data_IF_177706290633
#
_entry.id   IF_177706290633
#
_cell.length_a   1.000
_cell.length_b   1.000
_cell.length_c   1.000
_cell.angle_alpha   90.00
_cell.angle_beta   90.00
_cell.angle_gamma   90.00
#
_symmetry.space_group_name_H-M   'P 1'
#
loop_
_entity.id
_entity.type
_entity.pdbx_description
1 polymer ?
#
# COMPACT_ATOMS: atom_id res chain seq x y z
N UNK A 1 18.58 11.78 1.46
CA UNK A 1 17.84 10.88 1.20
C UNK A 1 17.98 9.75 0.97
N UNK A 2 18.80 9.13 0.82
CA UNK A 2 19.42 7.81 0.57
C UNK A 2 20.17 7.33 2.43
N UNK A 3 20.44 7.99 3.06
CA UNK A 3 20.34 7.34 4.47
C UNK A 3 19.38 7.24 5.28
N UNK A 4 18.60 8.07 5.16
CA UNK A 4 17.22 7.98 5.73
C UNK A 4 16.24 6.71 5.03
N UNK A 5 16.20 6.56 3.60
CA UNK A 5 15.72 5.36 3.07
C UNK A 5 15.80 4.10 3.32
N UNK A 6 17.54 3.92 3.58
CA UNK A 6 18.16 3.05 4.04
C UNK A 6 18.09 2.40 5.35
N UNK A 7 17.86 3.29 6.08
CA UNK A 7 17.56 3.05 7.82
C UNK A 7 15.83 2.61 7.90
N UNK A 8 15.73 3.52 7.37
CA UNK A 8 13.39 3.05 7.36
C UNK A 8 13.42 1.52 6.87
N UNK A 9 14.40 0.88 5.89
CA UNK A 9 14.05 -0.12 5.14
C UNK A 9 14.83 -1.13 6.39
N UNK A 10 15.81 -0.93 6.93
CA UNK A 10 16.63 -1.73 7.63
C UNK A 10 15.66 -2.00 8.77
N UNK A 11 15.05 -0.82 9.43
CA UNK A 11 14.44 -0.94 10.82
C UNK A 11 12.81 -1.81 10.79
N UNK A 12 12.37 -1.06 9.71
CA UNK A 12 11.06 -1.74 9.36
C UNK A 12 10.69 -2.94 8.40
N UNK A 13 10.23 -3.79 8.37
CA UNK A 13 9.56 -4.95 7.72
C UNK A 13 8.22 -4.80 6.93
N UNK A 14 7.94 -3.61 6.58
CA UNK A 14 6.92 -3.07 6.11
C UNK A 14 6.66 -1.75 6.18
N UNK A 15 7.00 -1.35 5.24
CA UNK A 15 6.39 0.09 5.23
C UNK A 15 5.03 0.41 4.20
N UNK A 16 4.11 1.44 4.71
CA UNK A 16 2.87 1.97 4.01
C UNK A 16 3.11 3.47 3.56
N UNK A 17 2.74 3.60 2.26
CA UNK A 17 2.46 5.28 1.86
C UNK A 17 1.62 5.33 1.13
N UNK A 18 1.26 6.77 0.87
CA UNK A 18 0.06 7.25 0.10
C UNK A 18 0.78 7.62 -1.37
N UNK A 19 -0.04 6.68 -1.84
CA UNK A 19 -0.08 7.10 -3.96
C UNK A 19 -0.63 8.03 -4.07
N UNK A 20 0.86 9.38 -4.11
CA UNK A 20 0.29 10.72 -4.62
C UNK A 20 0.69 11.23 -6.19
N UNK A 21 -0.35 11.30 -6.54
CA UNK A 21 -0.10 11.50 -7.83
C UNK A 21 0.60 12.71 -8.46
N UNK A 22 1.81 12.70 -8.21
CA UNK A 22 2.63 13.78 -8.50
C UNK A 22 2.53 14.75 -9.55
N UNK A 23 2.36 13.87 -10.73
CA UNK A 23 2.08 14.35 -12.29
C UNK A 23 0.84 15.61 -12.34
N UNK A 24 -0.38 15.55 -11.17
CA UNK A 24 -1.03 16.39 -11.49
C UNK A 24 -1.10 17.43 -10.45
N UNK A 25 0.28 17.58 -9.44
CA UNK A 25 0.64 18.35 -8.69
C UNK A 25 1.34 19.36 -9.45
N UNK A 26 1.96 19.11 -10.42
CA UNK A 26 2.75 20.13 -10.74
C UNK A 26 2.15 20.94 -11.71
N UNK A 27 1.48 20.69 -12.09
CA UNK A 27 0.88 21.64 -13.03
C UNK A 27 0.30 23.14 -12.92
N UNK A 28 -0.32 23.64 -11.51
CA UNK A 28 -0.16 24.83 -10.89
C UNK A 28 0.66 25.52 -9.70
N UNK A 29 1.85 25.01 -9.70
CA UNK A 29 2.63 25.45 -8.40
C UNK A 29 3.74 26.19 -8.25
N UNK A 30 3.81 26.92 -7.52
CA UNK A 30 5.52 27.74 -7.07
C UNK A 30 6.22 26.23 -7.18
N UNK A 31 7.60 26.96 -7.39
CA UNK A 31 8.60 26.41 -7.64
C UNK A 31 9.33 25.39 -6.17
N UNK A 32 8.85 25.94 -5.09
CA UNK A 32 9.15 25.33 -3.58
C UNK A 32 7.87 24.34 -3.38
N UNK A 33 6.89 24.16 -4.26
CA UNK A 33 6.45 22.98 -4.16
C UNK A 33 6.84 21.85 -4.97
N UNK A 34 6.82 22.23 -6.60
CA UNK A 34 7.58 21.85 -7.75
C UNK A 34 8.89 20.64 -6.86
N UNK A 35 9.52 21.48 -5.99
CA UNK A 35 10.78 20.79 -5.78
C UNK A 35 10.40 19.58 -4.59
N UNK A 36 9.86 20.23 -3.47
CA UNK A 36 8.57 19.26 -2.61
C UNK A 36 8.49 18.02 -3.30
N UNK A 37 7.40 18.13 -4.24
CA UNK A 37 7.13 16.31 -4.94
C UNK A 37 7.84 16.20 -6.25
N UNK A 38 9.07 16.74 -6.48
CA UNK A 38 9.96 15.68 -6.94
C UNK A 38 11.06 15.48 -5.97
N UNK A 39 11.31 15.70 -4.52
CA UNK A 39 11.58 15.14 -3.35
C UNK A 39 10.93 13.85 -3.22
N UNK A 40 9.70 13.94 -2.86
CA UNK A 40 8.88 13.03 -2.71
C UNK A 40 8.83 11.95 -3.68
N UNK A 41 8.66 12.12 -4.83
CA UNK A 41 9.04 11.04 -5.84
C UNK A 41 10.39 10.02 -5.86
N UNK A 42 11.33 10.72 -5.69
CA UNK A 42 12.78 10.26 -5.41
C UNK A 42 12.63 9.82 -4.34
N UNK A 43 12.00 9.92 -3.07
CA UNK A 43 11.87 9.29 -1.79
C UNK A 43 10.68 7.55 -1.89
N UNK A 44 9.82 7.96 -3.03
CA UNK A 44 8.85 6.92 -3.19
C UNK A 44 10.21 5.89 -3.88
N UNK A 45 10.91 6.15 -5.06
CA UNK A 45 11.53 5.48 -5.70
C UNK A 45 12.66 4.90 -5.14
N UNK A 46 13.17 5.59 -4.26
CA UNK A 46 14.32 4.54 -3.60
C UNK A 46 13.73 3.63 -2.54
N UNK A 47 12.43 3.74 -1.92
CA UNK A 47 12.05 3.00 -1.05
C UNK A 47 11.83 1.72 -2.06
N UNK A 48 10.73 1.81 -3.01
CA UNK A 48 10.61 0.43 -4.53
C UNK A 48 11.85 -0.46 -4.29
N UNK A 49 13.04 0.45 -4.99
CA UNK A 49 14.03 -0.66 -5.32
C UNK A 49 14.54 -1.07 -3.91
N UNK A 50 15.13 -0.20 -2.54
CA UNK A 50 15.50 -0.63 -1.27
C UNK A 50 14.63 -2.10 -0.53
N UNK A 51 13.35 -1.73 -0.83
CA UNK A 51 12.51 -2.75 0.06
C UNK A 51 12.74 -4.34 -0.79
N UNK A 52 12.62 -3.94 -2.22
CA UNK A 52 13.20 -5.16 -2.83
C UNK A 52 14.67 -5.52 -2.71
N UNK A 53 15.57 -5.14 -2.41
CA UNK A 53 17.10 -5.61 -2.63
C UNK A 53 17.39 -6.03 -0.76
N UNK A 54 16.58 -5.60 -0.07
CA UNK A 54 16.30 -5.94 1.75
C UNK A 54 15.01 -7.26 2.05
N UNK A 55 14.42 -7.18 0.76
CA UNK A 55 13.34 -8.86 1.21
C UNK A 55 12.34 -7.59 2.18
N UNK A 56 11.95 -6.34 1.89
CA UNK A 56 11.03 -5.53 2.76
C UNK A 56 9.45 -5.86 2.26
N UNK A 57 8.40 -5.24 2.46
CA UNK A 57 7.12 -5.16 1.93
C UNK A 57 6.74 -3.89 2.09
N UNK A 58 6.59 -2.84 0.29
CA UNK A 58 6.14 -1.54 0.48
C UNK A 58 4.69 -1.61 -0.13
N UNK A 59 3.79 -1.02 0.72
CA UNK A 59 2.52 -0.71 0.29
C UNK A 59 1.99 0.50 0.08
N UNK A 60 1.64 1.00 -1.18
CA UNK A 60 0.97 1.73 -1.08
C UNK A 60 -0.68 2.02 -1.33
N UNK A 61 -0.85 3.03 -0.73
CA UNK A 61 -2.86 3.33 -0.11
C UNK A 61 -2.87 3.85 -1.29
N UNK A 62 -4.40 4.04 -1.45
CA UNK A 62 -5.02 4.59 -2.32
C UNK A 62 -5.08 6.50 -2.25
N UNK A 63 -4.50 7.60 -2.98
CA UNK A 63 -4.28 8.67 -3.07
C UNK A 63 -6.18 9.03 -2.80
N UNK A 64 -7.26 8.40 -2.81
CA UNK A 64 -8.59 8.22 -2.69
C UNK A 64 -9.17 8.38 -0.95
N UNK A 65 -8.18 7.67 -0.33
CA UNK A 65 -7.91 7.35 1.44
C UNK A 65 -8.41 8.71 1.91
N UNK A 66 -9.75 8.78 3.09
CA UNK A 66 -9.54 9.62 3.42
C UNK A 66 -8.90 9.94 4.53
N UNK A 67 -7.50 9.10 4.70
CA UNK A 67 -6.69 9.63 5.50
C UNK A 67 -6.31 10.39 6.65
N UNK A 68 -6.41 11.58 6.30
CA UNK A 68 -6.45 12.93 6.99
C UNK A 68 -7.96 13.41 7.74
N UNK A 69 -9.01 12.94 7.50
CA UNK A 69 -10.51 12.86 7.81
C UNK A 69 -11.23 11.78 8.65
N UNK A 70 -10.54 11.00 8.45
CA UNK A 70 -10.88 9.89 9.17
C UNK A 70 -10.28 9.68 10.39
N UNK A 71 -11.27 9.79 11.95
CA UNK A 71 -11.16 9.58 12.96
C UNK A 71 -10.00 8.20 13.27
N UNK A 72 -9.01 7.88 13.36
CA UNK A 72 -8.01 6.74 13.71
C UNK A 72 -8.87 6.18 15.29
N UNK A 73 -9.58 6.59 16.26
CA UNK A 73 -10.34 6.09 17.30
C UNK A 73 -11.72 5.10 16.62
N UNK A 74 -12.76 6.10 15.60
CA UNK A 74 -13.91 5.81 15.66
C UNK A 74 -14.45 5.16 14.31
N UNK A 75 -13.21 5.82 13.42
CA UNK A 75 -13.45 5.36 11.87
C UNK A 75 -14.19 6.68 11.44
N UNK A 76 -14.83 7.37 12.21
CA UNK A 76 -15.92 8.82 11.49
C UNK A 76 -15.27 9.32 11.00
N UNK A 77 -15.48 9.87 9.57
CA UNK A 77 -14.83 10.69 8.83
C UNK A 77 -15.73 11.99 8.19
N UNK A 78 -14.95 13.03 8.24
CA UNK A 78 -15.52 14.34 8.47
C UNK A 78 -15.67 14.86 7.26
N UNK A 79 -16.75 15.61 7.17
CA UNK A 79 -16.84 16.32 5.57
C UNK A 79 -15.86 17.25 5.29
N UNK A 80 -15.03 17.92 5.77
CA UNK A 80 -14.51 19.66 5.83
C UNK A 80 -13.33 19.04 6.90
N UNK A 81 -12.16 19.09 6.66
CA UNK A 81 -10.87 19.37 7.25
C UNK A 81 -9.89 20.65 6.74
N UNK A 82 -9.98 21.30 6.46
CA UNK A 82 -9.36 22.58 6.04
C UNK A 82 -7.93 22.23 6.24
N UNK A 83 -6.66 23.19 5.27
CA UNK A 83 -5.41 22.37 5.07
C UNK A 83 -4.33 23.14 6.19
N UNK A 84 -5.09 24.45 6.61
CA UNK A 84 -4.86 25.10 7.74
C UNK A 84 -5.02 24.82 9.20
N UNK A 85 -6.02 23.44 9.15
CA UNK A 85 -7.03 23.18 10.67
C UNK A 85 -5.39 21.88 10.96
N UNK A 86 -4.58 21.88 11.99
CA UNK A 86 -4.02 20.73 12.31
C UNK A 86 -3.87 19.98 13.16
N UNK A 87 -4.76 20.39 14.06
CA UNK A 87 -5.01 19.59 15.37
C UNK A 87 -6.90 19.76 14.84
N UNK A 88 -7.72 18.54 15.80
CA UNK A 88 -9.17 19.00 15.49
C UNK A 88 -9.69 16.96 16.40
N UNK A 89 -10.54 17.94 16.80
CA UNK A 89 -11.54 16.43 17.80
C UNK A 89 -12.67 16.25 17.16
N UNK A 90 -12.98 15.17 16.93
CA UNK A 90 -13.82 14.00 16.86
C UNK A 90 -14.99 14.64 16.65
N UNK A 91 -16.29 14.74 16.37
CA UNK A 91 -17.78 15.12 16.60
C UNK A 91 -18.54 13.98 17.33
N UNK A 92 -17.54 12.38 17.32
CA UNK A 92 -19.03 11.27 17.14
C UNK A 92 -18.22 10.69 18.33
N UNK A 93 -16.59 10.61 18.97
CA UNK A 93 -16.04 10.24 19.94
C UNK A 93 -14.79 10.99 20.85
N UNK A 94 -15.20 12.24 20.24
CA UNK A 94 -14.32 13.61 21.22
C UNK A 94 -12.89 13.10 21.35
N UNK A 95 -12.15 12.27 20.38
CA UNK A 95 -10.63 11.87 20.36
C UNK A 95 -10.32 13.25 19.89
N UNK A 96 -9.08 13.57 20.60
CA UNK A 96 -8.06 14.70 20.36
C UNK A 96 -7.32 14.17 19.03
N UNK A 97 -6.79 14.88 17.42
CA UNK A 97 -6.26 13.94 16.93
C UNK A 97 -5.13 15.64 16.70
N UNK A 98 -3.47 15.17 16.16
CA UNK A 98 -2.66 15.87 15.16
C UNK A 98 -3.45 15.34 13.94
N UNK A 99 -3.23 16.04 12.90
CA UNK A 99 -3.91 15.87 11.47
C UNK A 99 -2.56 14.97 10.76
N UNK A 100 -1.73 15.34 11.20
CA UNK A 100 -0.88 14.28 10.33
C UNK A 100 -0.24 12.89 10.85
N UNK A 101 -0.25 13.16 12.64
CA UNK A 101 0.13 11.84 13.36
C UNK A 101 -1.28 10.98 12.74
N UNK A 102 -2.73 11.61 13.17
CA UNK A 102 -3.99 10.60 12.38
C UNK A 102 -3.54 10.18 11.54
N UNK A 103 -3.06 10.75 10.61
CA UNK A 103 -3.24 10.43 8.97
C UNK A 103 -2.20 9.12 8.47
N UNK A 104 -1.17 9.48 9.53
CA UNK A 104 0.09 8.07 9.30
C UNK A 104 -0.33 6.50 9.67
N UNK A 105 -1.30 7.03 10.86
CA UNK A 105 -1.88 5.71 11.58
C UNK A 105 -3.07 4.99 10.86
N UNK A 106 -3.88 6.14 9.89
CA UNK A 106 -5.21 5.69 9.42
C UNK A 106 -4.63 5.11 7.76
N UNK A 107 -3.60 6.01 7.37
CA UNK A 107 -2.21 5.16 6.11
C UNK A 107 -1.81 3.38 6.41
N UNK A 108 -1.14 3.76 7.77
CA UNK A 108 -1.11 2.55 8.14
C UNK A 108 -1.88 1.09 8.13
N UNK A 109 -2.38 1.69 9.21
CA UNK A 109 -4.14 0.29 9.20
C UNK A 109 -4.46 -0.46 8.02
N UNK A 110 -5.07 1.13 6.55
CA UNK A 110 -5.19 0.67 5.65
C UNK A 110 -4.84 -0.57 4.82
N UNK A 111 -3.18 0.05 4.99
CA UNK A 111 -2.12 -0.90 4.12
C UNK A 111 -2.05 -2.61 4.76
N UNK A 112 -1.80 -2.43 6.49
CA UNK A 112 -2.05 -3.52 7.19
C UNK A 112 -3.41 -4.43 7.13
N UNK A 113 -3.79 -4.08 6.33
CA UNK A 113 -5.62 -4.32 6.03
C UNK A 113 -5.14 -5.69 4.49
N UNK A 114 -4.80 -4.81 3.84
CA UNK A 114 -4.63 -5.05 2.60
C UNK A 114 -3.80 -6.66 2.65
N UNK A 115 -2.34 -6.61 3.40
CA UNK A 115 -1.55 -7.56 4.23
C UNK A 115 -2.60 -8.85 4.06
N UNK A 116 -3.23 -8.55 5.49
CA UNK A 116 -4.18 -9.44 5.83
C UNK A 116 -5.18 -10.14 4.85
N UNK A 117 -5.96 -9.15 4.17
CA UNK A 117 -6.77 -9.98 2.80
C UNK A 117 -5.92 -10.60 2.11
N UNK A 118 -4.29 -10.23 1.79
CA UNK A 118 -4.22 -10.82 0.59
C UNK A 118 -3.39 -12.39 1.17
N UNK A 119 -3.49 -12.32 2.20
CA UNK A 119 -2.86 -13.63 2.85
C UNK A 119 -4.04 -14.56 2.87
N UNK A 120 -5.02 -14.66 2.97
CA UNK A 120 -6.52 -14.97 3.21
C UNK A 120 -7.03 -15.26 1.79
N UNK A 121 -6.18 -14.90 0.37
CA UNK A 121 -7.03 -15.26 -0.95
C UNK A 121 -6.26 -16.15 -1.60
N UNK A 122 -5.10 -16.86 -0.80
CA UNK A 122 -4.29 -18.05 -1.35
C UNK A 122 -4.81 -19.12 -1.38
N UNK A 123 -5.78 -19.59 -2.28
CA UNK A 123 -6.14 -21.07 -2.88
C UNK A 123 -5.32 -21.70 -2.85
N UNK A 124 -4.89 -22.80 -2.34
CA UNK A 124 -3.76 -23.76 -2.25
C UNK A 124 -3.71 -24.51 -4.30
N UNK A 125 -2.75 -23.75 -4.62
CA UNK A 125 -1.88 -24.34 -5.99
C UNK A 125 -1.54 -25.27 -5.90
N UNK A 126 -1.57 -26.12 -5.39
CA UNK A 126 -0.70 -27.80 -5.73
C UNK A 126 -1.31 -28.69 -5.76
N UNK A 127 -2.79 -28.99 -5.54
CA UNK A 127 -3.46 -29.90 -6.47
C UNK A 127 -3.85 -30.39 -7.76
N UNK A 128 -3.60 -29.20 -8.68
CA UNK A 128 -4.18 -29.76 -10.53
C UNK A 128 -3.32 -30.12 -11.08
N UNK A 129 -1.75 -30.53 -10.59
CA UNK A 129 -1.14 -30.94 -11.91
C UNK A 129 -0.65 -32.62 -11.70
N UNK A 130 -1.32 -33.24 -10.83
CA UNK A 130 -1.24 -34.63 -10.50
C UNK A 130 -2.75 -36.02 -11.57
N UNK A 131 -3.51 -35.36 -12.04
CA UNK A 131 -4.46 -36.36 -12.40
C UNK A 131 -4.41 -35.97 -13.86
N UNK A 132 -3.48 -35.87 -14.50
CA UNK A 132 -3.43 -36.06 -16.43
C UNK A 132 -2.49 -36.69 -16.91
N UNK A 133 -1.93 -37.83 -16.30
CA UNK A 133 -0.83 -38.54 -16.41
C UNK A 133 -1.16 -39.93 -16.58
N UNK A 134 -2.68 -40.54 -16.37
CA UNK A 134 -3.20 -41.94 -16.29
C UNK A 134 -4.25 -41.99 -17.05
N UNK A 135 -4.28 -41.46 -18.82
CA UNK A 135 -5.08 -42.45 -19.42
C UNK A 135 -4.53 -42.17 -20.89
N UNK A 136 -3.26 -43.14 -21.28
CA UNK A 136 -2.82 -43.02 -22.57
C UNK A 136 -1.85 -44.56 -22.83
N UNK A 137 -2.96 -45.39 -22.33
CA UNK A 137 -2.02 -46.79 -22.27
C UNK A 137 -3.20 -47.77 -23.73
N UNK A 138 -4.08 -47.46 -24.59
CA UNK A 138 -4.78 -47.96 -24.97
C UNK A 138 -4.16 -49.09 -26.31
N UNK A 139 -3.92 -49.80 -26.35
CA UNK A 139 -3.42 -51.29 -26.88
C UNK A 139 -4.22 -51.06 -28.39
N UNK A 140 -3.30 -50.99 -29.36
CA UNK A 140 -3.91 -50.93 -30.83
C UNK A 140 -3.56 -52.43 -30.56
N UNK A 141 -4.75 -53.15 -31.46
CA UNK A 141 -4.43 -54.84 -32.03
C UNK A 141 -4.87 -54.33 -33.05
N UNK A 142 -4.27 -55.25 -34.22
CA UNK A 142 -4.28 -55.41 -35.36
C UNK A 142 -5.27 -56.39 -35.95
N UNK A 143 -5.58 -56.43 -36.97
CA UNK A 143 -6.56 -57.27 -37.36
C UNK A 143 -5.77 -58.35 -38.23
N UNK A 144 -5.79 -59.71 -38.52
CA UNK A 144 -5.34 -60.84 -38.94
C UNK A 144 -7.06 -60.72 -39.99
N UNK A 145 -5.84 -61.03 -41.49
CA UNK A 145 -6.60 -61.16 -42.63
C UNK A 145 -6.90 -63.15 -42.65
#
# INVERSE_FOLDING_TARGET
MHKLTTQLVRENQTIVVEDLAIKNMVKNHKLAQAISDASWGELIRQLVYKCEWYGRELIKVDRWFPSSKRCGNCGHIVEKLPLNIREWDCPMCSAHHDRDINAAKNILAAGLAVIVCRANVRPDRHESKRQLRKTSNGKKQKPKS
#
